data_IF_368100547046
#
_entry.id   IF_368100547046
#
_cell.length_a   1.000
_cell.length_b   1.000
_cell.length_c   1.000
_cell.angle_alpha   90.00
_cell.angle_beta   90.00
_cell.angle_gamma   90.00
#
_symmetry.space_group_name_H-M   'P 1'
#
loop_
_entity.id
_entity.type
_entity.pdbx_description
1 polymer ?
#
# COMPACT_ATOMS: atom_id res chain seq x y z
N UNK A 1 -7.02 -13.31 -13.13
CA UNK A 1 -6.62 -12.83 -11.68
C UNK A 1 -5.42 -11.37 -11.26
N UNK A 2 -6.39 -10.51 -11.12
CA UNK A 2 -5.70 -9.31 -10.51
C UNK A 2 -4.50 -9.46 -9.48
N UNK A 3 -3.52 -8.65 -9.80
CA UNK A 3 -2.25 -8.47 -9.18
C UNK A 3 -2.44 -7.17 -8.62
N UNK A 4 -1.89 -6.34 -7.36
CA UNK A 4 -2.18 -4.85 -7.01
C UNK A 4 -0.73 -4.65 -6.50
N UNK A 5 -0.39 -3.73 -6.46
CA UNK A 5 0.60 -2.54 -5.57
C UNK A 5 -0.45 -1.61 -4.75
N UNK A 6 0.32 -1.68 -3.49
CA UNK A 6 -0.33 -1.21 -3.02
C UNK A 6 0.47 -0.04 -1.92
N UNK A 7 0.51 0.66 -1.39
CA UNK A 7 1.25 1.44 -0.26
C UNK A 7 0.12 2.06 1.53
N UNK A 8 0.86 1.14 2.08
CA UNK A 8 0.53 1.49 3.68
C UNK A 8 1.12 2.56 4.64
N UNK A 9 0.29 3.68 5.33
CA UNK A 9 0.63 4.36 5.68
C UNK A 9 0.38 4.42 7.87
N UNK A 10 0.94 4.84 8.61
CA UNK A 10 1.26 4.96 9.51
C UNK A 10 -0.34 5.69 10.03
N UNK A 11 -0.01 7.17 9.43
CA UNK A 11 -0.80 8.20 9.25
C UNK A 11 -0.78 9.11 8.42
N UNK A 12 -0.97 10.27 8.07
CA UNK A 12 -0.95 11.38 7.65
C UNK A 12 0.55 11.69 7.46
N UNK A 13 1.07 11.90 5.84
CA UNK A 13 2.69 11.98 6.38
C UNK A 13 3.45 10.84 7.04
N UNK A 14 3.02 10.01 7.71
CA UNK A 14 3.79 8.83 8.30
C UNK A 14 4.58 8.37 7.68
N UNK A 15 5.15 7.22 8.42
CA UNK A 15 5.74 6.05 7.73
C UNK A 15 5.24 5.45 6.52
N UNK A 16 5.64 5.11 5.61
CA UNK A 16 5.03 4.23 4.11
C UNK A 16 5.90 3.08 4.08
N UNK A 17 5.00 1.89 3.49
CA UNK A 17 4.93 0.99 3.00
C UNK A 17 4.79 0.40 1.66
N UNK A 18 5.15 0.11 0.72
CA UNK A 18 5.04 -0.46 -0.54
C UNK A 18 5.32 -1.33 -0.55
N UNK A 19 4.38 -2.41 -0.79
CA UNK A 19 4.05 -3.90 -1.69
C UNK A 19 3.30 -4.27 -2.44
N UNK A 20 3.37 -5.62 -2.70
CA UNK A 20 2.55 -6.33 -4.22
C UNK A 20 1.70 -7.98 -3.64
N UNK A 21 0.87 -7.83 -3.91
CA UNK A 21 -0.03 -8.71 -3.70
C UNK A 21 -1.25 -9.12 -4.34
N UNK A 22 -1.26 -10.47 -4.93
CA UNK A 22 -2.51 -11.27 -5.55
C UNK A 22 -3.81 -10.59 -4.82
N UNK A 23 -3.47 -10.66 -3.29
CA UNK A 23 -4.94 -10.81 -2.51
C UNK A 23 -5.05 -9.39 -1.53
N UNK A 24 -5.74 -8.41 -2.07
CA UNK A 24 -5.43 -6.92 -1.91
C UNK A 24 -6.39 -7.06 0.26
N UNK A 25 -7.28 -6.61 0.03
CA UNK A 25 -7.95 -7.20 1.07
C UNK A 25 -7.57 -8.18 2.22
N UNK A 26 -7.05 -9.10 2.06
CA UNK A 26 -6.59 -10.42 2.96
C UNK A 26 -5.12 -9.98 3.36
N UNK A 27 -4.21 -9.29 2.57
CA UNK A 27 -2.96 -8.72 2.90
C UNK A 27 -3.09 -7.37 3.61
N UNK A 28 -4.21 -6.21 3.49
CA UNK A 28 -4.15 -5.20 4.41
C UNK A 28 -4.91 -5.51 5.86
N UNK A 29 -5.79 -6.69 6.14
CA UNK A 29 -6.34 -6.91 7.06
C UNK A 29 -4.75 -8.04 7.78
N UNK A 30 -4.40 -8.64 6.84
CA UNK A 30 -2.97 -9.22 7.70
C UNK A 30 -2.34 -8.11 8.47
N UNK A 31 -1.76 -6.88 8.00
CA UNK A 31 -1.01 -5.84 8.33
C UNK A 31 -2.09 -5.15 9.80
N UNK A 32 -3.40 -4.85 9.77
CA UNK A 32 -3.93 -4.38 10.65
C UNK A 32 -3.84 -5.10 11.71
N UNK A 33 -3.60 -6.59 11.70
CA UNK A 33 -4.24 -7.26 12.97
C UNK A 33 -2.54 -7.54 13.05
N UNK A 34 -1.67 -6.80 12.53
CA UNK A 34 -0.12 -7.25 12.80
C UNK A 34 0.43 -8.64 12.43
N UNK A 35 -0.19 -9.56 12.28
CA UNK A 35 -0.24 -10.72 11.72
C UNK A 35 0.98 -10.71 10.70
N UNK A 36 1.44 -10.41 9.95
CA UNK A 36 2.88 -10.11 9.43
C UNK A 36 3.47 -9.43 10.28
N UNK A 37 4.99 -9.80 10.86
CA UNK A 37 5.64 -9.41 11.73
C UNK A 37 6.76 -8.17 11.23
N UNK A 38 7.73 -7.70 11.41
CA UNK A 38 8.64 -6.45 11.08
C UNK A 38 7.88 -4.89 11.11
N UNK A 39 8.42 -4.73 10.20
CA UNK A 39 8.54 -3.11 9.97
C UNK A 39 7.14 -2.52 10.15
N UNK A 40 6.26 -3.04 9.53
CA UNK A 40 5.17 -2.32 9.64
C UNK A 40 4.33 -2.75 10.73
N UNK A 41 4.31 -3.67 11.45
CA UNK A 41 3.67 -4.17 12.61
C UNK A 41 4.32 -3.41 13.55
N UNK A 42 5.66 -3.20 13.45
CA UNK A 42 6.73 -2.15 14.41
C UNK A 42 6.08 -0.42 14.59
N UNK A 43 5.55 0.01 13.54
CA UNK A 43 5.51 1.16 12.99
C UNK A 43 4.53 1.83 13.15
N UNK A 44 3.02 0.43 13.45
CA UNK A 44 1.78 0.79 13.09
C UNK A 44 1.59 1.46 11.50
N UNK A 45 1.93 0.96 10.64
CA UNK A 45 1.89 1.04 9.06
C UNK A 45 0.52 0.34 8.60
N UNK A 46 -0.72 0.65 8.72
CA UNK A 46 -1.94 0.00 8.62
C UNK A 46 -2.94 0.60 7.71
N UNK A 47 -3.04 1.77 7.39
CA UNK A 47 -3.65 2.25 6.74
C UNK A 47 -3.27 2.74 5.25
N UNK A 48 -4.50 1.91 4.21
CA UNK A 48 -4.53 1.86 2.96
C UNK A 48 -4.29 3.27 2.25
N UNK A 49 -3.54 3.57 1.80
CA UNK A 49 -3.59 5.02 1.47
C UNK A 49 -3.70 5.02 -0.19
N UNK A 50 -3.56 3.78 -0.77
CA UNK A 50 -2.97 3.95 -2.47
C UNK A 50 -3.02 2.20 -2.76
N UNK A 51 -3.74 2.18 -3.56
CA UNK A 51 -3.36 1.07 -5.01
C UNK A 51 -3.49 0.81 -5.90
N UNK A 52 -3.04 -0.05 -6.84
CA UNK A 52 -3.67 -0.05 -8.30
C UNK A 52 -3.14 -1.64 -8.59
N UNK A 53 -4.52 -1.68 -9.63
CA UNK A 53 -4.30 -3.18 -10.07
C UNK A 53 -3.59 -3.78 -11.18
N UNK A 54 -3.05 -4.59 -11.36
CA UNK A 54 -2.43 -4.88 -12.86
C UNK A 54 -2.81 -6.36 -13.33
N UNK A 55 -2.75 -6.48 -14.61
CA UNK A 55 -3.33 -8.25 -15.14
C UNK A 55 -2.36 -9.20 -14.71
N UNK A 56 -1.11 -8.72 -14.70
CA UNK A 56 0.14 -9.66 -14.68
C UNK A 56 0.93 -9.62 -13.41
N UNK A 57 1.43 -10.38 -12.93
CA UNK A 57 2.57 -10.54 -11.99
C UNK A 57 3.79 -9.52 -11.97
N UNK A 58 4.17 -9.79 -13.26
CA UNK A 58 5.27 -8.77 -14.12
C UNK A 58 5.17 -7.26 -13.69
N UNK A 59 4.47 -6.86 -14.07
CA UNK A 59 4.03 -5.47 -14.45
C UNK A 59 4.07 -5.20 -12.91
N UNK A 60 3.38 -5.70 -12.02
CA UNK A 60 3.32 -5.38 -10.76
C UNK A 60 4.00 -5.10 -10.00
N UNK A 61 5.61 -6.45 -9.73
CA UNK A 61 6.47 -6.29 -9.67
C UNK A 61 7.29 -5.60 -9.42
N UNK A 62 7.39 -5.06 -10.89
CA UNK A 62 7.99 -4.14 -11.35
C UNK A 62 7.79 -2.89 -10.77
N UNK A 63 6.53 -2.70 -10.75
CA UNK A 63 6.43 -1.14 -10.41
C UNK A 63 5.97 -0.79 -8.88
N UNK A 64 5.95 -1.99 -8.03
CA UNK A 64 6.75 -2.19 -7.14
C UNK A 64 8.02 -2.19 -6.54
N UNK A 65 9.05 -2.73 -7.06
CA UNK A 65 10.17 -1.89 -7.21
C UNK A 65 10.64 -1.00 -7.27
N UNK A 66 10.25 -0.21 -8.90
CA UNK A 66 10.37 0.83 -8.76
C UNK A 66 9.54 2.28 -7.72
N UNK A 67 9.00 1.70 -6.99
CA UNK A 67 8.21 2.47 -6.13
C UNK A 67 9.14 2.68 -5.09
N UNK A 68 9.43 1.38 -4.80
CA UNK A 68 10.18 1.51 -3.74
C UNK A 68 11.71 2.08 -3.64
N UNK A 69 11.77 2.47 -4.79
CA UNK A 69 13.46 3.44 -5.35
C UNK A 69 13.00 4.65 -4.94
N UNK A 70 11.74 4.90 -5.57
CA UNK A 70 11.24 6.46 -5.49
C UNK A 70 11.88 7.42 -4.15
N UNK A 71 12.07 8.96 -4.54
CA UNK A 71 12.34 9.63 -3.46
C UNK A 71 10.72 9.92 -2.87
N UNK A 72 10.66 9.67 -1.27
CA UNK A 72 9.98 9.89 -0.18
C UNK A 72 8.86 10.91 -0.81
N UNK A 73 9.31 12.25 -1.60
CA UNK A 73 8.33 12.90 -1.83
C UNK A 73 7.95 12.71 -2.91
N UNK A 74 7.88 11.80 -4.10
CA UNK A 74 7.08 11.31 -5.28
C UNK A 74 6.21 10.54 -4.45
N UNK A 75 6.42 9.26 -3.86
CA UNK A 75 5.30 8.62 -2.67
C UNK A 75 4.44 9.42 -2.90
N UNK A 76 4.92 10.50 -1.50
CA UNK A 76 4.01 11.22 -1.50
C UNK A 76 2.67 12.00 -2.25
N UNK A 77 3.59 12.14 -3.48
CA UNK A 77 2.49 13.17 -4.61
C UNK A 77 1.99 11.75 -4.88
N UNK A 78 2.30 10.77 -5.40
CA UNK A 78 1.57 10.31 -6.01
C UNK A 78 0.15 9.38 -5.15
N UNK A 79 0.48 9.47 -3.67
CA UNK A 79 -0.98 9.54 -2.93
C UNK A 79 -1.90 10.26 -2.95
N UNK A 80 -1.06 11.73 -2.63
CA UNK A 80 -2.09 12.54 -2.80
C UNK A 80 -2.66 13.28 -4.06
N UNK A 81 -2.70 12.69 -5.27
CA UNK A 81 -3.30 12.73 -6.07
C UNK A 81 -4.63 12.34 -6.04
N UNK A 82 -4.76 11.12 -5.02
CA UNK A 82 -6.16 10.95 -5.44
C UNK A 82 -6.67 10.57 -4.07
N UNK A 83 -5.41 10.77 -2.99
CA UNK A 83 -6.50 11.02 -1.50
C UNK A 83 -5.31 12.28 -1.14
N UNK A 84 -5.39 13.23 -1.11
CA UNK A 84 -4.95 14.37 -0.40
C UNK A 84 -4.87 14.02 1.34
N UNK A 85 -6.08 13.57 2.01
CA UNK A 85 -5.97 13.40 3.21
C UNK A 85 -5.60 12.30 4.00
N UNK A 86 -4.81 11.14 2.96
CA UNK A 86 -4.20 10.03 3.73
C UNK A 86 -5.46 9.16 4.04
N UNK A 87 -6.89 8.92 3.73
CA UNK A 87 -7.83 8.21 4.38
C UNK A 87 -7.47 7.06 3.99
N UNK A 88 -7.81 6.05 4.95
CA UNK A 88 -7.79 4.67 5.24
C UNK A 88 -8.94 4.33 3.56
N UNK A 89 -8.51 3.54 2.87
CA UNK A 89 -9.62 2.91 1.81
C UNK A 89 -9.79 1.41 1.68
N UNK A 90 -8.89 1.15 3.18
CA UNK A 90 -9.37 -0.51 3.50
C UNK A 90 -10.98 -0.68 3.32
N UNK A 91 -12.30 -0.03 3.75
CA UNK A 91 -13.36 -0.15 3.68
C UNK A 91 -13.93 -0.42 2.49
N UNK A 92 -13.13 0.22 1.24
CA UNK A 92 -14.23 0.34 -0.11
C UNK A 92 -13.33 -0.67 -0.96
N UNK A 93 -12.51 -1.29 -0.62
CA UNK A 93 -11.71 -2.36 -1.14
C UNK A 93 -12.64 -4.31 -0.39
N UNK A 94 -13.29 -3.82 0.98
CA UNK A 94 -13.74 -4.91 1.49
C UNK A 94 -15.63 -5.63 0.71
N UNK A 95 -15.65 -4.80 -0.14
CA UNK A 95 -17.03 -5.23 -0.78
C UNK A 95 -16.54 -6.78 -1.59
#
# INVERSE_FOLDING_TARGET
MAYYVYILASRRDGAIYVGVTNALTRRVYEHQIKAVPGFTAKYNITRLVWFKAYDDPVSAIMREKELKKWKRAWKIQLIEKDNPKWDDRYESICN
#
